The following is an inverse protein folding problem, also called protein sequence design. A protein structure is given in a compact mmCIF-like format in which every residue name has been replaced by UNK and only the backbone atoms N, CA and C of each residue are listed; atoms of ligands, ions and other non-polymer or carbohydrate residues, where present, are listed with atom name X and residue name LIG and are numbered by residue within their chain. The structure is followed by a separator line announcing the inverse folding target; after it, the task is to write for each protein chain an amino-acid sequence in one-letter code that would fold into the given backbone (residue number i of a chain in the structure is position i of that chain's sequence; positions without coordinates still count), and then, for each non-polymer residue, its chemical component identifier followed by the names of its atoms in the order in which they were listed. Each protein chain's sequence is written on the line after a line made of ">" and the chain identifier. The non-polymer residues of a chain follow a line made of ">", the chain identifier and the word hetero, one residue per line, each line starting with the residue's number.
data_IF_360977464321
#
_entry.id   IF_360977464321
#
_cell.length_a   1.000
_cell.length_b   1.000
_cell.length_c   1.000
_cell.angle_alpha   90.00
_cell.angle_beta   90.00
_cell.angle_gamma   90.00
#
_symmetry.space_group_name_H-M   'P 1'
#
loop_
_entity.id
_entity.type
_entity.pdbx_description
1 polymer ?
#
# COMPACT_ATOMS: atom_id res chain seq x y z
N UNK A 1 9.82 -21.12 -36.27
CA UNK A 1 9.11 -19.43 -36.48
C UNK A 1 8.72 -18.87 -35.32
N UNK A 2 9.82 -17.85 -34.24
CA UNK A 2 8.82 -17.07 -33.68
C UNK A 2 9.68 -15.76 -33.68
N UNK A 3 9.08 -14.96 -34.14
CA UNK A 3 9.29 -13.33 -34.61
C UNK A 3 9.23 -12.59 -33.41
N UNK A 4 10.68 -12.38 -33.11
CA UNK A 4 10.94 -11.11 -32.29
C UNK A 4 11.04 -9.96 -33.01
N UNK A 5 9.62 -9.45 -32.46
CA UNK A 5 10.02 -7.70 -33.43
C UNK A 5 11.10 -7.03 -32.68
N UNK A 6 12.19 -6.71 -33.21
CA UNK A 6 13.34 -5.71 -33.04
C UNK A 6 12.65 -4.09 -32.76
N UNK A 7 12.53 -3.40 -31.40
CA UNK A 7 12.70 -1.78 -31.24
C UNK A 7 14.16 -1.50 -31.56
N UNK A 8 14.32 -0.72 -32.34
CA UNK A 8 15.45 0.21 -32.49
C UNK A 8 16.40 0.92 -31.27
N UNK A 9 17.24 0.34 -30.50
CA UNK A 9 18.30 0.97 -30.10
C UNK A 9 19.07 2.45 -30.60
N UNK A 10 18.65 3.70 -30.06
CA UNK A 10 19.49 4.85 -30.39
C UNK A 10 20.33 4.73 -29.74
N UNK A 11 21.83 4.76 -30.09
CA UNK A 11 22.71 5.20 -29.12
C UNK A 11 23.24 7.00 -29.22
N UNK A 12 23.62 7.33 -28.00
CA UNK A 12 23.66 8.52 -27.59
C UNK A 12 25.02 9.23 -28.48
N UNK A 13 24.88 10.34 -29.47
CA UNK A 13 25.79 11.12 -29.86
C UNK A 13 25.95 12.49 -29.18
N UNK A 14 27.13 13.25 -28.68
CA UNK A 14 27.47 14.31 -28.75
C UNK A 14 26.94 15.08 -27.51
N UNK A 15 28.41 14.89 -26.38
CA UNK A 15 28.50 15.94 -25.53
C UNK A 15 28.13 17.41 -26.38
N UNK A 16 27.81 17.76 -26.24
CA UNK A 16 27.88 19.37 -26.26
C UNK A 16 27.88 20.45 -25.43
N UNK A 17 28.67 21.50 -25.30
CA UNK A 17 29.30 22.19 -23.88
C UNK A 17 27.90 22.98 -23.51
N UNK A 18 28.02 23.47 -21.83
CA UNK A 18 27.66 24.17 -21.31
C UNK A 18 26.89 25.47 -21.83
N UNK A 19 26.01 25.74 -22.77
CA UNK A 19 25.25 26.95 -23.12
C UNK A 19 23.67 26.87 -22.81
N UNK A 20 23.18 28.58 -22.40
CA UNK A 20 21.29 28.48 -21.86
C UNK A 20 20.48 27.59 -21.84
N UNK A 21 20.91 28.11 -19.82
CA UNK A 21 19.58 27.61 -19.48
C UNK A 21 18.37 28.61 -19.21
N UNK A 22 17.75 29.55 -20.47
CA UNK A 22 16.71 30.24 -20.71
C UNK A 22 15.61 30.04 -21.71
N UNK A 23 15.57 29.08 -22.12
CA UNK A 23 15.07 28.36 -23.39
C UNK A 23 14.23 27.15 -23.65
N UNK A 24 13.35 26.96 -22.38
CA UNK A 24 12.65 25.61 -22.42
C UNK A 24 11.34 25.89 -22.69
N UNK A 25 11.10 25.32 -24.07
CA UNK A 25 9.58 25.78 -24.28
C UNK A 25 8.04 25.43 -23.83
N UNK A 26 7.33 26.52 -23.58
CA UNK A 26 6.17 26.50 -22.71
C UNK A 26 5.24 25.38 -22.63
N UNK A 27 4.89 24.13 -23.65
CA UNK A 27 4.82 23.47 -23.76
C UNK A 27 4.67 22.19 -22.81
N UNK A 28 6.11 21.90 -22.36
CA UNK A 28 6.21 20.69 -21.15
C UNK A 28 5.49 21.09 -19.68
N UNK A 29 5.64 22.27 -19.44
CA UNK A 29 4.91 22.83 -18.33
C UNK A 29 3.40 22.65 -18.34
N UNK A 30 2.52 23.16 -19.21
CA UNK A 30 1.28 23.15 -19.78
C UNK A 30 1.06 21.45 -19.85
N UNK A 31 1.65 20.60 -20.11
CA UNK A 31 1.35 19.34 -20.33
C UNK A 31 1.16 18.36 -18.80
N UNK A 32 2.41 18.87 -18.01
CA UNK A 32 2.69 18.55 -16.77
C UNK A 32 1.47 19.28 -15.87
N UNK A 33 1.22 20.51 -16.05
CA UNK A 33 0.16 20.99 -15.16
C UNK A 33 -1.34 20.32 -15.79
N UNK A 34 -1.91 20.14 -17.00
CA UNK A 34 -2.66 19.53 -17.58
C UNK A 34 -2.48 18.09 -16.84
N UNK A 35 -1.38 17.32 -16.80
CA UNK A 35 -1.90 15.73 -16.14
C UNK A 35 -1.81 16.07 -14.26
N UNK A 36 -1.38 16.69 -13.83
CA UNK A 36 -1.67 17.13 -12.63
C UNK A 36 -2.84 17.63 -12.19
N UNK A 37 -3.61 18.63 -13.35
CA UNK A 37 -4.58 18.69 -13.21
C UNK A 37 -6.22 18.00 -13.24
N UNK A 38 -5.40 16.73 -14.13
CA UNK A 38 -6.10 15.33 -13.78
C UNK A 38 -6.11 14.72 -12.45
N UNK A 39 -4.94 14.77 -12.38
CA UNK A 39 -4.35 13.75 -11.56
C UNK A 39 -5.65 14.06 -9.82
N UNK A 40 -5.91 16.02 -9.96
CA UNK A 40 -6.27 16.48 -8.88
C UNK A 40 -8.37 16.10 -9.19
N UNK A 41 -8.34 15.78 -10.41
CA UNK A 41 -10.14 15.71 -10.70
C UNK A 41 -10.84 14.16 -9.90
N UNK A 42 -9.99 12.95 -10.16
CA UNK A 42 -10.32 11.74 -9.93
C UNK A 42 -10.95 10.90 -8.36
N UNK A 43 -10.83 12.28 -7.46
CA UNK A 43 -11.04 11.73 -6.41
C UNK A 43 -12.32 11.38 -5.78
N UNK A 44 -13.48 11.39 -6.40
CA UNK A 44 -14.40 11.46 -5.34
C UNK A 44 -16.06 10.73 -6.32
N UNK A 45 -16.28 10.90 -7.76
CA UNK A 45 -17.69 10.39 -7.92
C UNK A 45 -17.72 8.89 -9.31
N UNK A 46 -16.71 8.34 -8.37
CA UNK A 46 -17.00 7.01 -9.42
C UNK A 46 -17.39 6.02 -8.98
N UNK A 47 -17.94 4.75 -9.56
CA UNK A 47 -17.86 3.57 -8.76
C UNK A 47 -16.90 2.97 -8.32
N UNK A 48 -15.63 3.05 -9.31
CA UNK A 48 -14.32 2.95 -8.64
C UNK A 48 -13.40 3.42 -7.08
N UNK A 49 -13.92 4.39 -6.78
CA UNK A 49 -13.89 5.41 -5.23
C UNK A 49 -14.30 4.50 -4.66
N UNK A 50 -16.11 3.75 -4.71
CA UNK A 50 -16.64 3.04 -3.41
C UNK A 50 -16.36 2.12 -3.47
N UNK A 51 -15.83 1.55 -4.54
CA UNK A 51 -14.99 -0.19 -4.34
C UNK A 51 -13.76 0.09 -3.92
N UNK A 52 -12.88 1.03 -3.76
CA UNK A 52 -11.66 1.28 -3.34
C UNK A 52 -11.80 1.79 -1.82
N UNK A 53 -12.86 2.59 -1.32
CA UNK A 53 -13.05 2.71 0.06
C UNK A 53 -13.94 1.63 0.81
N UNK A 54 -14.86 0.55 -0.07
CA UNK A 54 -15.17 -0.41 0.96
C UNK A 54 -14.24 -1.26 1.23
N UNK A 55 -13.21 -1.48 -0.37
CA UNK A 55 -11.92 -2.92 -0.20
C UNK A 55 -11.21 -2.84 1.06
N UNK A 56 -10.70 -1.04 1.31
CA UNK A 56 -9.93 -0.63 2.57
C UNK A 56 -10.61 -1.01 3.71
N UNK A 57 -11.95 -0.04 3.97
CA UNK A 57 -12.66 -0.31 5.20
C UNK A 57 -12.97 -2.07 5.53
N UNK A 58 -12.46 -2.86 4.65
CA UNK A 58 -13.14 -4.58 4.89
C UNK A 58 -12.45 -5.05 5.88
N UNK A 59 -10.96 -5.03 5.63
CA UNK A 59 -9.98 -5.21 6.09
C UNK A 59 -10.38 -4.97 7.88
N UNK A 60 -9.73 -3.70 8.09
CA UNK A 60 -9.78 -3.29 9.85
C UNK A 60 -11.41 -3.58 10.40
N UNK A 61 -12.62 -3.90 9.37
CA UNK A 61 -13.86 -3.87 9.86
C UNK A 61 -13.70 -5.81 9.77
N UNK A 62 -13.12 -5.91 9.21
CA UNK A 62 -13.19 -7.69 9.55
C UNK A 62 -12.48 -8.40 10.74
N UNK A 63 -11.03 -7.49 11.03
CA UNK A 63 -10.27 -7.37 12.50
C UNK A 63 -11.76 -6.99 13.94
N UNK A 64 -12.24 -6.18 13.28
CA UNK A 64 -12.74 -5.45 14.39
C UNK A 64 -13.85 -6.61 14.82
N UNK A 65 -14.61 -7.47 14.08
CA UNK A 65 -15.36 -8.64 14.13
C UNK A 65 -14.73 -9.57 14.95
N UNK A 66 -13.97 -9.92 14.68
CA UNK A 66 -12.89 -10.70 15.30
C UNK A 66 -12.73 -10.83 16.61
N UNK A 67 -12.58 -9.39 16.89
CA UNK A 67 -12.06 -8.86 18.63
C UNK A 67 -13.59 -8.21 19.22
N UNK A 68 -14.40 -8.37 18.93
CA UNK A 68 -15.60 -8.49 19.27
C UNK A 68 -16.39 -10.18 19.60
N UNK A 69 -15.96 -10.65 18.80
CA UNK A 69 -16.62 -12.44 18.73
C UNK A 69 -15.73 -13.21 19.60
N UNK A 70 -14.37 -12.98 19.65
CA UNK A 70 -13.27 -13.97 20.50
C UNK A 70 -12.75 -12.84 21.66
N UNK A 71 -12.17 -13.78 22.65
CA UNK A 71 -11.49 -13.11 24.37
C UNK A 71 -10.20 -14.10 24.33
N UNK A 72 -9.53 -13.31 25.00
CA UNK A 72 -8.28 -13.87 25.70
C UNK A 72 -7.48 -14.21 24.51
N UNK A 73 -6.76 -15.73 24.55
CA UNK A 73 -6.39 -16.70 23.76
C UNK A 73 -6.69 -16.94 21.99
N UNK A 74 -7.73 -17.38 22.53
CA UNK A 74 -9.13 -17.89 21.50
C UNK A 74 -8.82 -16.22 20.09
N UNK A 75 -8.90 -15.22 20.87
CA UNK A 75 -8.46 -14.23 19.85
C UNK A 75 -7.09 -14.10 19.24
N UNK A 76 -6.31 -14.44 19.70
CA UNK A 76 -4.46 -14.85 19.33
C UNK A 76 -4.70 -15.70 18.05
N UNK A 77 -5.46 -16.88 17.98
CA UNK A 77 -5.65 -18.22 17.61
C UNK A 77 -6.50 -17.98 16.13
N UNK A 78 -7.40 -16.92 16.64
CA UNK A 78 -8.60 -16.25 15.40
C UNK A 78 -7.98 -15.41 14.59
N UNK A 79 -6.64 -14.58 14.89
CA UNK A 79 -6.25 -13.59 14.08
C UNK A 79 -4.97 -14.37 13.43
N UNK A 80 -4.10 -15.67 14.20
CA UNK A 80 -3.64 -16.50 13.68
C UNK A 80 -3.93 -16.87 11.73
N UNK A 81 -5.08 -17.63 12.56
CA UNK A 81 -5.78 -18.25 11.10
C UNK A 81 -6.20 -17.23 10.19
N UNK A 82 -6.91 -15.78 10.57
CA UNK A 82 -6.84 -14.74 9.41
C UNK A 82 -5.83 -14.28 8.53
N UNK A 83 -4.45 -14.43 9.54
CA UNK A 83 -3.12 -14.03 8.63
C UNK A 83 -2.92 -15.40 7.55
N UNK A 84 -2.78 -16.40 8.70
CA UNK A 84 -2.36 -17.52 7.61
C UNK A 84 -3.04 -17.83 6.09
N UNK A 85 -4.28 -16.98 6.30
CA UNK A 85 -5.43 -17.64 5.02
C UNK A 85 -4.76 -16.19 4.41
N UNK A 86 -4.67 -15.07 4.58
CA UNK A 86 -4.23 -14.11 3.88
C UNK A 86 -2.77 -14.57 2.97
N UNK A 87 -1.56 -15.15 4.07
CA UNK A 87 -0.64 -15.35 3.29
C UNK A 87 -0.48 -16.59 2.28
N UNK A 88 -1.66 -17.26 2.51
CA UNK A 88 -1.85 -18.25 1.58
C UNK A 88 -2.68 -17.91 0.04
N UNK A 89 -3.33 -16.96 0.55
CA UNK A 89 -3.87 -16.15 -0.74
C UNK A 89 -3.08 -15.35 -1.11
N UNK A 90 -1.87 -14.59 -0.88
CA UNK A 90 -0.96 -13.63 -1.30
C UNK A 90 -0.11 -14.70 -2.26
N UNK A 91 -0.18 -15.98 -1.61
CA UNK A 91 1.56 -16.73 -2.11
C UNK A 91 0.86 -17.35 -3.45
N UNK A 92 -0.75 -17.50 -3.46
CA UNK A 92 -0.99 -18.52 -4.54
C UNK A 92 -2.03 -17.52 -5.75
N UNK A 93 -1.94 -16.17 -5.38
CA UNK A 93 -2.82 -15.44 -6.48
C UNK A 93 -2.31 -14.89 -7.91
N UNK A 94 -1.07 -15.09 -7.35
CA UNK A 94 -0.16 -14.75 -9.23
C UNK A 94 0.13 -15.88 -9.78
N UNK A 95 0.24 -17.05 -8.97
CA UNK A 95 0.01 -18.12 -9.91
C UNK A 95 -0.96 -18.55 -10.62
N UNK A 96 -1.96 -18.24 -9.73
CA UNK A 96 -3.06 -18.88 -10.35
C UNK A 96 -3.89 -17.85 -10.97
N UNK A 97 -3.78 -16.76 -10.47
CA UNK A 97 -4.33 -15.61 -11.77
C UNK A 97 -3.58 -15.46 -13.05
N UNK A 98 -2.25 -15.82 -13.24
CA UNK A 98 -1.28 -16.16 -14.35
C UNK A 98 -1.97 -17.20 -15.24
N UNK A 99 -1.77 -17.94 -14.35
CA UNK A 99 -2.53 -19.34 -15.29
C UNK A 99 -3.92 -19.22 -15.81
N UNK A 100 -4.86 -18.52 -15.12
CA UNK A 100 -6.10 -18.80 -15.84
C UNK A 100 -6.31 -17.52 -16.59
N UNK A 101 -5.58 -16.14 -16.51
CA UNK A 101 -5.34 -15.59 -17.76
C UNK A 101 -4.71 -15.75 -19.20
N UNK A 102 -3.84 -16.90 -19.07
CA UNK A 102 -3.40 -17.74 -20.02
C UNK A 102 -3.97 -18.65 -20.67
N UNK A 103 -4.99 -19.63 -19.97
CA UNK A 103 -5.81 -20.51 -20.49
C UNK A 103 -7.27 -19.69 -20.60
N UNK A 104 -8.27 -18.99 -20.44
CA UNK A 104 -9.74 -18.55 -19.97
C UNK A 104 -9.38 -17.02 -21.13
N UNK A 105 -8.09 -16.27 -20.56
CA UNK A 105 -8.14 -14.71 -20.94
C UNK A 105 -8.35 -13.72 -19.61
N UNK A 106 -8.28 -12.75 -19.72
CA UNK A 106 -8.26 -11.87 -18.56
C UNK A 106 -9.65 -12.15 -17.78
N UNK A 107 -10.76 -11.96 -18.72
CA UNK A 107 -12.48 -12.09 -18.32
C UNK A 107 -12.46 -13.05 -16.75
N UNK A 108 -11.72 -14.01 -16.67
CA UNK A 108 -11.64 -15.05 -16.07
C UNK A 108 -11.51 -14.31 -14.66
N UNK A 109 -10.75 -13.69 -14.36
CA UNK A 109 -10.17 -13.12 -13.00
C UNK A 109 -11.40 -12.50 -12.53
N UNK A 110 -12.01 -11.62 -13.18
CA UNK A 110 -13.40 -10.85 -12.04
C UNK A 110 -14.33 -12.15 -12.20
N UNK A 111 -14.43 -12.95 -12.80
CA UNK A 111 -15.79 -14.37 -12.37
C UNK A 111 -15.35 -14.52 -11.18
N UNK A 112 -13.77 -15.11 -11.40
CA UNK A 112 -12.96 -15.42 -10.01
C UNK A 112 -13.56 -14.91 -8.81
N UNK A 113 -12.97 -13.31 -8.78
CA UNK A 113 -13.41 -12.54 -7.47
C UNK A 113 -15.07 -12.40 -7.14
N UNK A 114 -15.92 -12.03 -8.14
CA UNK A 114 -17.32 -12.17 -8.22
C UNK A 114 -18.05 -13.33 -7.36
N UNK A 115 -17.34 -14.84 -7.91
CA UNK A 115 -17.73 -15.98 -7.11
C UNK A 115 -17.03 -16.24 -5.73
N UNK A 116 -16.07 -15.88 -5.74
CA UNK A 116 -15.46 -15.09 -4.11
C UNK A 116 -16.28 -14.53 -3.36
N UNK A 117 -16.44 -13.54 -3.72
CA UNK A 117 -17.44 -12.34 -3.32
C UNK A 117 -18.90 -12.80 -2.65
N UNK A 118 -19.22 -13.55 -3.49
CA UNK A 118 -20.81 -14.34 -3.69
C UNK A 118 -20.73 -15.24 -2.53
N UNK A 119 -19.90 -16.23 -3.17
CA UNK A 119 -19.35 -16.89 -1.52
C UNK A 119 -19.01 -16.57 -0.45
N UNK A 120 -18.85 -15.56 -0.12
CA UNK A 120 -17.78 -14.66 1.33
C UNK A 120 -19.25 -14.15 1.68
N UNK A 121 -20.16 -13.78 0.52
CA UNK A 121 -21.37 -12.86 1.12
C UNK A 121 -23.06 -14.15 1.78
N UNK A 122 -23.14 -14.87 1.25
CA UNK A 122 -23.87 -16.51 1.14
C UNK A 122 -22.88 -17.19 2.37
N UNK A 123 -21.68 -16.66 2.68
CA UNK A 123 -21.84 -17.39 4.22
C UNK A 123 -21.71 -16.32 5.82
N UNK A 124 -21.35 -15.19 4.81
CA UNK A 124 -21.80 -14.03 5.79
C UNK A 124 -23.40 -13.77 6.51
N UNK A 125 -24.14 -13.85 5.36
CA UNK A 125 -25.75 -14.08 5.48
C UNK A 125 -26.04 -15.47 6.28
N UNK A 126 -25.57 -16.70 6.37
CA UNK A 126 -26.08 -17.65 7.00
C UNK A 126 -25.61 -17.35 8.70
N UNK A 127 -24.40 -16.54 8.71
CA UNK A 127 -23.80 -16.54 9.91
C UNK A 127 -24.57 -15.54 10.77
N UNK A 128 -25.63 -15.63 11.98
CA UNK A 128 -26.06 -14.61 12.51
C UNK A 128 -25.27 -13.86 13.48
N UNK A 129 -25.16 -12.70 12.93
CA UNK A 129 -24.28 -11.86 14.28
C UNK A 129 -24.62 -11.57 15.06
N UNK A 130 -23.51 -11.91 16.14
CA UNK A 130 -24.04 -11.46 17.42
C UNK A 130 -23.85 -10.24 17.41
N UNK A 131 -25.07 -9.55 17.89
CA UNK A 131 -24.87 -7.77 18.04
C UNK A 131 -24.66 -7.29 19.15
N UNK A 132 -23.17 -7.13 19.59
CA UNK A 132 -22.94 -6.28 20.76
C UNK A 132 -24.20 -4.58 20.68
N UNK A 133 -24.68 -4.88 21.72
CA UNK A 133 -25.74 -3.40 22.45
C UNK A 133 -24.28 -2.23 22.20
N UNK A 134 -24.30 -1.90 20.75
CA UNK A 134 -23.25 -0.46 20.75
C UNK A 134 -24.22 0.56 21.43
N UNK A 135 -23.91 1.22 22.52
CA UNK A 135 -24.77 2.35 23.36
C UNK A 135 -23.74 3.40 23.76
N UNK A 136 -22.60 3.45 22.75
CA UNK A 136 -21.62 4.31 22.98
C UNK A 136 -22.04 5.85 21.45
N UNK A 137 -21.61 6.71 22.27
CA UNK A 137 -21.60 8.26 20.95
C UNK A 137 -20.73 8.04 19.86
N UNK A 138 -20.82 8.04 18.70
CA UNK A 138 -19.75 7.94 17.62
C UNK A 138 -18.51 8.83 17.83
N UNK A 139 -17.48 8.70 18.24
CA UNK A 139 -16.05 9.25 18.20
C UNK A 139 -15.23 8.99 17.34
N UNK A 140 -15.87 9.91 15.67
CA UNK A 140 -15.17 10.35 14.48
C UNK A 140 -13.74 10.89 15.11
N UNK A 141 -13.86 11.92 15.44
CA UNK A 141 -12.47 12.69 15.93
C UNK A 141 -11.44 11.82 15.72
N UNK A 142 -10.96 10.79 16.58
CA UNK A 142 -10.25 10.06 17.41
C UNK A 142 -9.55 9.56 15.94
N UNK A 143 -10.26 8.38 15.42
CA UNK A 143 -10.27 8.57 13.98
C UNK A 143 -9.92 8.63 12.86
N UNK A 144 -10.31 9.93 12.46
CA UNK A 144 -9.77 11.09 11.48
C UNK A 144 -8.54 11.62 11.89
N UNK A 145 -8.41 11.90 13.09
CA UNK A 145 -6.32 12.64 13.42
C UNK A 145 -5.81 11.49 13.37
N UNK A 146 -6.36 10.17 13.92
CA UNK A 146 -5.53 9.21 13.16
C UNK A 146 -5.02 9.14 11.77
N UNK A 147 -5.82 9.21 10.58
CA UNK A 147 -6.13 8.91 9.19
C UNK A 147 -5.20 9.96 9.00
N UNK A 148 -5.31 11.29 9.14
CA UNK A 148 -4.19 12.51 8.82
C UNK A 148 -2.98 12.14 9.29
N UNK A 149 -2.99 11.78 10.38
CA UNK A 149 -1.47 11.57 11.35
C UNK A 149 -0.48 10.19 10.21
N UNK A 150 -1.21 9.15 10.20
CA UNK A 150 -0.91 7.85 8.99
C UNK A 150 -0.71 8.48 7.86
N UNK A 151 -1.61 8.73 6.89
CA UNK A 151 -1.71 9.56 5.74
C UNK A 151 -0.65 10.76 5.57
N UNK A 152 -0.67 11.38 6.31
CA UNK A 152 0.68 12.64 6.48
C UNK A 152 1.96 11.96 6.53
N UNK A 153 1.95 11.26 7.37
CA UNK A 153 3.62 10.26 7.59
C UNK A 153 3.61 9.28 6.56
N UNK A 154 2.81 8.89 5.98
CA UNK A 154 3.07 7.54 4.97
C UNK A 154 3.74 8.64 3.57
N UNK A 155 2.68 9.41 2.98
CA UNK A 155 3.07 10.36 2.09
C UNK A 155 4.23 10.99 1.93
N UNK A 156 4.55 12.03 3.53
CA UNK A 156 5.72 12.77 3.91
C UNK A 156 7.07 11.48 3.47
N UNK A 157 7.23 10.37 3.26
CA UNK A 157 8.14 9.09 4.03
C UNK A 157 7.97 8.64 2.45
N UNK A 158 7.41 8.80 1.70
CA UNK A 158 7.49 8.46 0.29
C UNK A 158 7.67 9.34 -0.79
N UNK A 159 7.41 10.61 -0.17
CA UNK A 159 7.56 11.95 -1.12
C UNK A 159 8.79 12.36 -0.52
N UNK A 160 9.46 12.06 0.56
CA UNK A 160 10.76 12.16 0.52
C UNK A 160 12.05 10.87 0.03
N UNK A 161 11.83 9.73 -0.53
CA UNK A 161 12.15 9.10 -1.42
C UNK A 161 12.50 9.21 -2.72
N UNK A 162 12.30 10.27 -3.18
CA UNK A 162 11.53 11.30 -4.57
C UNK A 162 12.78 12.86 -4.26
N UNK A 163 12.66 13.40 -5.57
CA UNK A 163 13.13 14.49 -5.73
C UNK A 163 12.24 15.71 -4.98
N UNK A 164 11.58 15.14 -3.96
CA UNK A 164 10.78 16.20 -3.51
C UNK A 164 10.36 16.18 -1.90
N UNK A 165 11.99 16.12 -1.66
CA UNK A 165 12.61 15.81 0.25
C UNK A 165 11.72 16.98 0.47
N UNK A 166 11.81 18.36 0.25
CA UNK A 166 11.24 19.64 1.05
C UNK A 166 10.00 19.27 1.67
N UNK A 167 9.01 18.77 0.62
CA UNK A 167 7.57 18.64 0.73
C UNK A 167 7.42 17.33 1.49
N UNK A 168 8.00 16.23 1.34
CA UNK A 168 8.32 14.83 2.33
C UNK A 168 8.51 14.95 3.56
N UNK A 169 9.49 16.13 4.14
CA UNK A 169 9.96 16.55 5.05
C UNK A 169 8.52 17.31 6.03
N UNK A 170 8.01 18.68 5.09
CA UNK A 170 6.91 18.62 5.93
C UNK A 170 5.76 18.36 5.99
N UNK A 171 5.30 16.84 5.05
CA UNK A 171 4.58 16.16 5.89
C UNK A 171 5.18 15.40 7.01
N UNK A 172 6.00 14.85 7.37
CA UNK A 172 6.51 14.15 8.00
C UNK A 172 6.65 14.98 9.56
N UNK A 173 6.78 16.18 9.24
CA UNK A 173 6.99 17.84 10.56
C UNK A 173 5.09 17.38 10.30
N UNK A 174 4.41 17.68 10.01
CA UNK A 174 3.14 17.99 10.04
C UNK A 174 2.50 16.45 10.78
N UNK A 175 2.89 15.47 10.83
CA UNK A 175 2.35 14.17 11.19
C UNK A 175 2.78 14.44 13.10
N UNK A 176 4.32 15.02 13.16
CA UNK A 176 4.09 15.02 15.07
C UNK A 176 3.27 15.34 15.16
N UNK A 177 2.87 16.35 15.41
CA UNK A 177 1.76 17.36 16.21
C UNK A 177 0.68 16.59 16.14
N UNK A 178 -0.15 15.54 14.81
CA UNK A 178 -1.34 15.01 14.74
C UNK A 178 -0.98 13.45 15.94
N UNK A 179 -0.06 13.01 15.74
CA UNK A 179 0.28 12.15 16.52
C UNK A 179 0.49 12.41 18.46
N UNK A 180 1.05 13.49 18.45
CA UNK A 180 0.62 14.19 19.71
C UNK A 180 -0.56 14.46 20.23
N UNK A 181 -1.37 14.77 19.35
CA UNK A 181 -3.25 14.90 19.87
C UNK A 181 -3.53 13.52 19.72
N UNK A 182 -2.98 13.16 18.54
CA UNK A 182 -3.59 11.38 19.42
C UNK A 182 -3.61 10.86 20.56
N UNK A 183 -2.14 10.65 20.65
CA UNK A 183 -1.72 10.38 21.96
C UNK A 183 -2.19 10.66 23.48
N UNK A 184 -2.42 12.19 23.25
CA UNK A 184 -3.31 12.89 24.12
C UNK A 184 -4.88 12.15 24.79
N UNK A 185 -5.22 12.03 23.35
CA UNK A 185 -6.50 11.83 22.93
C UNK A 185 -6.92 10.34 23.72
N UNK A 186 -6.09 9.44 23.60
CA UNK A 186 -6.28 7.92 23.37
C UNK A 186 -5.67 8.20 25.08
N UNK A 187 -4.94 9.03 26.13
CA UNK A 187 -4.54 8.75 27.66
C UNK A 187 -5.92 9.54 27.91
N UNK A 188 -6.86 9.80 27.17
CA UNK A 188 -8.07 10.48 28.07
C UNK A 188 -9.07 9.84 27.64
N UNK A 189 -9.33 9.04 26.78
CA UNK A 189 -10.40 8.07 26.04
C UNK A 189 -11.19 6.94 27.17
N UNK A 190 -12.05 7.25 27.40
CA UNK A 190 -12.71 6.08 28.00
C UNK A 190 -12.12 4.49 27.42
N UNK A 191 -12.90 4.64 25.81
CA UNK A 191 -12.35 3.57 24.89
C UNK A 191 -11.32 4.00 23.48
N UNK A 192 -9.70 3.91 24.11
CA UNK A 192 -8.62 3.47 23.72
C UNK A 192 -8.84 2.93 22.93
N UNK A 193 -8.43 3.09 21.45
CA UNK A 193 -8.17 2.42 20.21
C UNK A 193 -7.23 0.99 20.14
N UNK A 194 -5.84 1.78 21.21
CA UNK A 194 -4.73 0.97 21.72
C UNK A 194 -4.42 1.37 23.12
N UNK A 195 -5.08 0.77 24.05
CA UNK A 195 -4.68 0.53 25.59
C UNK A 195 -2.92 0.41 25.33
N UNK A 196 -2.52 1.60 26.17
CA UNK A 196 -0.71 1.69 26.53
C UNK A 196 -0.42 0.16 27.24
N UNK A 197 -1.36 -0.49 27.86
CA UNK A 197 -0.73 -1.91 28.69
C UNK A 197 -0.39 -2.46 27.96
N UNK A 198 -1.29 -2.39 26.13
CA UNK A 198 -0.28 -3.66 25.15
C UNK A 198 1.07 -3.35 24.89
N UNK A 199 1.43 -2.10 25.04
CA UNK A 199 3.13 -1.59 24.60
C UNK A 199 3.65 -2.54 26.20
N UNK A 200 3.04 -2.82 27.20
CA UNK A 200 4.29 -3.16 28.15
C UNK A 200 3.75 -4.59 28.13
N UNK A 201 3.44 -5.03 27.01
CA UNK A 201 3.71 -6.99 26.38
C UNK A 201 4.85 -7.35 25.74
N UNK A 202 5.66 -7.71 26.28
CA UNK A 202 6.90 -8.03 25.52
C UNK A 202 6.44 -9.13 24.09
N UNK A 203 5.60 -9.88 24.61
CA UNK A 203 5.01 -10.24 23.17
C UNK A 203 4.35 -9.67 22.07
N UNK A 204 3.86 -8.87 22.28
CA UNK A 204 3.68 -7.37 21.32
C UNK A 204 4.29 -6.94 20.70
N UNK A 205 5.37 -6.11 22.00
CA UNK A 205 6.61 -5.77 21.25
C UNK A 205 7.32 -6.36 20.39
N UNK A 206 8.10 -7.99 20.59
CA UNK A 206 8.35 -9.03 19.87
C UNK A 206 7.75 -9.06 18.69
N UNK A 207 6.69 -9.42 17.91
CA UNK A 207 5.73 -9.56 17.04
C UNK A 207 5.72 -8.84 15.84
N UNK A 208 5.79 -7.33 16.98
CA UNK A 208 6.35 -6.10 15.99
C UNK A 208 7.37 -6.01 15.62
N UNK A 209 8.44 -6.17 16.00
CA UNK A 209 9.93 -6.17 16.02
C UNK A 209 10.06 -7.15 15.15
N UNK A 210 9.41 -8.10 15.27
CA UNK A 210 9.66 -9.56 13.99
C UNK A 210 8.90 -8.54 12.49
N UNK A 211 8.06 -7.82 12.35
CA UNK A 211 7.64 -7.42 11.54
C UNK A 211 7.85 -6.53 11.00
N UNK A 212 8.79 -5.48 11.35
CA UNK A 212 9.64 -4.56 11.31
C UNK A 212 10.89 -5.13 10.46
N UNK A 213 11.15 -6.56 11.28
CA UNK A 213 12.34 -7.36 10.73
C UNK A 213 12.60 -7.62 9.15
N UNK A 214 11.12 -8.71 9.03
CA UNK A 214 10.90 -8.89 8.18
C UNK A 214 10.88 -8.35 6.67
N UNK A 215 9.80 -6.83 7.39
CA UNK A 215 9.82 -6.07 6.05
C UNK A 215 10.97 -5.61 5.33
N UNK A 216 11.79 -5.05 6.50
CA UNK A 216 13.35 -4.80 6.71
C UNK A 216 14.06 -5.76 5.42
N UNK A 217 13.68 -6.89 5.70
CA UNK A 217 14.64 -7.77 5.27
C UNK A 217 14.48 -8.19 3.60
N UNK A 218 13.01 -7.96 3.30
CA UNK A 218 12.29 -8.21 2.09
C UNK A 218 12.87 -7.08 0.94
N UNK A 219 12.55 -5.91 1.59
CA UNK A 219 13.32 -4.40 0.81
C UNK A 219 14.26 -4.28 0.78
N UNK A 220 15.41 -5.30 1.43
CA UNK A 220 16.46 -4.88 1.17
C UNK A 220 16.96 -6.15 0.47
N UNK A 221 15.72 -7.41 0.16
CA UNK A 221 16.77 -8.48 -0.80
C UNK A 221 15.86 -7.61 -2.08
N UNK A 222 15.05 -7.33 -2.52
CA UNK A 222 14.70 -6.25 -3.74
C UNK A 222 15.50 -5.35 -4.33
N UNK A 223 16.10 -4.79 -3.41
CA UNK A 223 17.24 -3.61 -3.68
C UNK A 223 18.49 -4.35 -3.83
N UNK A 224 18.87 -5.36 -3.55
CA UNK A 224 20.02 -6.14 -3.99
C UNK A 224 19.52 -6.54 -5.09
N UNK A 225 19.00 -7.37 -5.82
CA UNK A 225 18.27 -7.83 -7.14
C UNK A 225 18.31 -6.94 -8.00
N UNK A 226 18.21 -5.68 -7.75
CA UNK A 226 18.11 -4.57 -8.68
C UNK A 226 19.83 -3.83 -8.89
N UNK A 227 20.48 -4.13 -7.75
CA UNK A 227 21.70 -3.49 -8.03
C UNK A 227 22.45 -4.80 -8.63
N UNK A 228 22.50 -5.93 -8.53
CA UNK A 228 22.66 -7.06 -9.17
C UNK A 228 22.56 -6.86 -10.85
N UNK A 229 21.32 -6.88 -11.25
CA UNK A 229 20.89 -6.85 -12.27
C UNK A 229 21.32 -5.64 -12.92
N UNK A 230 21.43 -4.42 -12.88
CA UNK A 230 22.57 -3.27 -13.27
C UNK A 230 23.59 -3.71 -13.57
N UNK A 231 24.67 -4.34 -12.61
CA UNK A 231 25.58 -4.51 -12.52
C UNK A 231 25.91 -5.81 -14.14
N UNK A 232 25.10 -6.60 -14.30
CA UNK A 232 24.94 -7.88 -15.28
C UNK A 232 24.93 -7.22 -16.80
N UNK A 233 23.99 -5.71 -16.64
CA UNK A 233 23.72 -5.34 -17.84
C UNK A 233 24.86 -4.63 -18.38
N UNK A 234 25.31 -3.70 -17.56
CA UNK A 234 26.93 -3.15 -17.98
C UNK A 234 28.02 -4.01 -17.94
N UNK A 235 27.99 -4.93 -17.62
CA UNK A 235 28.41 -5.97 -18.36
C UNK A 235 28.40 -6.55 -19.95
N UNK A 236 27.79 -6.68 -20.37
CA UNK A 236 27.02 -7.09 -21.60
C UNK A 236 26.85 -6.19 -22.51
N UNK A 237 27.04 -4.61 -22.54
CA UNK A 237 27.24 -3.83 -23.61
C UNK A 237 28.72 -3.82 -24.05
N UNK A 238 29.20 -4.78 -25.40
CA UNK A 238 29.93 -4.89 -25.99
C UNK A 238 30.88 -2.90 -26.50
N UNK A 239 32.08 -3.22 -26.19
CA UNK A 239 32.46 -1.61 -26.36
C UNK A 239 32.30 -1.37 -27.94
N UNK A 240 31.93 -0.63 -28.15
CA UNK A 240 31.42 -0.29 -29.60
C UNK A 240 33.16 0.28 -30.17
N UNK A 241 33.52 -0.23 -31.12
CA UNK A 241 34.27 0.30 -31.99
C UNK A 241 34.13 1.83 -32.35
N UNK A 242 35.38 2.71 -31.65
CA UNK A 242 35.49 4.12 -32.00
C UNK A 242 35.64 4.41 -33.55
N UNK A 243 34.68 4.59 -34.44
CA UNK A 243 35.58 4.98 -35.47
C UNK A 243 34.96 6.36 -35.45
#
# INVERSE_FOLDING_TARGET
>A
MVGFQKAPCKTPSAVRPAADVHSRPLGIRRRVDRLRACADCDGARGLPGVQSAAGTCLIPASLASIGTAFSGEDRGRAVGTWAAAGAIATALGPPLGGWLVDVVGWRSVFFLNALIALAALAMGIKVRPARPECSGRLDLLSPLVGVLCLGSMSYGLIAAGTSAVLRGTAFVLLALPLGALLVLREGQARHALVPPRLFRDGRFVVANAMTVVLYASLSASRRSRVLRGSRSRCRSVPASPAR
#
